data_IF_134963105503
#
_entry.id   IF_134963105503
#
_cell.length_a   1.000
_cell.length_b   1.000
_cell.length_c   1.000
_cell.angle_alpha   90.00
_cell.angle_beta   90.00
_cell.angle_gamma   90.00
#
_symmetry.space_group_name_H-M   'P 1'
#
loop_
_entity.id
_entity.type
_entity.pdbx_description
1 polymer ?
#
# COMPACT_ATOMS: atom_id res chain seq x y z
N UNK A 1 -3.76 -29.97 -28.82
CA UNK A 1 -4.99 -30.31 -27.90
C UNK A 1 -6.40 -29.13 -28.29
N UNK A 2 -7.87 -30.45 -28.10
CA UNK A 2 -8.80 -30.15 -28.77
C UNK A 2 -9.89 -29.31 -27.79
N UNK A 3 -10.28 -27.89 -28.22
CA UNK A 3 -10.88 -27.55 -27.61
C UNK A 3 -12.28 -27.85 -27.79
N UNK A 4 -12.65 -27.85 -26.53
CA UNK A 4 -14.24 -28.70 -26.49
C UNK A 4 -15.40 -27.24 -26.30
N UNK A 5 -14.90 -26.04 -26.06
CA UNK A 5 -15.70 -24.80 -26.27
C UNK A 5 -14.72 -23.37 -26.44
N UNK A 6 -15.90 -22.56 -26.73
CA UNK A 6 -14.68 -21.00 -27.47
C UNK A 6 -13.96 -20.65 -25.88
N UNK A 7 -14.55 -20.71 -24.85
CA UNK A 7 -13.74 -19.95 -23.95
C UNK A 7 -12.38 -20.91 -23.58
N UNK A 8 -12.36 -21.93 -23.53
CA UNK A 8 -11.28 -23.26 -24.01
C UNK A 8 -10.32 -22.89 -24.82
N UNK A 9 -11.16 -22.53 -26.25
CA UNK A 9 -10.31 -22.14 -27.36
C UNK A 9 -9.77 -20.82 -27.35
N UNK A 10 -10.21 -19.63 -26.72
CA UNK A 10 -9.28 -18.79 -26.33
C UNK A 10 -8.58 -18.82 -25.52
N UNK A 11 -8.29 -19.22 -24.48
CA UNK A 11 -7.58 -19.59 -23.83
C UNK A 11 -6.47 -20.62 -24.35
N UNK A 12 -6.44 -21.22 -24.91
CA UNK A 12 -5.85 -22.26 -25.36
C UNK A 12 -4.71 -20.98 -26.60
N UNK A 13 -5.73 -20.11 -27.29
CA UNK A 13 -4.54 -19.63 -28.29
C UNK A 13 -3.91 -18.63 -27.59
N UNK A 14 -4.23 -17.67 -26.48
CA UNK A 14 -3.19 -16.71 -26.00
C UNK A 14 -2.05 -17.54 -25.16
N UNK A 15 -2.64 -18.66 -24.64
CA UNK A 15 -1.25 -19.70 -23.66
C UNK A 15 -0.02 -19.79 -24.57
N UNK A 16 -0.54 -20.51 -26.37
CA UNK A 16 0.66 -21.04 -27.22
C UNK A 16 0.96 -19.28 -28.05
N UNK A 17 0.33 -18.37 -27.97
CA UNK A 17 0.52 -17.09 -28.62
C UNK A 17 1.82 -16.77 -27.94
N UNK A 18 1.80 -16.32 -26.05
CA UNK A 18 2.44 -16.34 -25.22
C UNK A 18 3.49 -17.14 -25.47
N UNK A 19 3.80 -18.61 -25.48
CA UNK A 19 4.66 -19.31 -25.21
C UNK A 19 5.56 -19.00 -26.76
N UNK A 20 4.63 -18.82 -27.96
CA UNK A 20 5.55 -18.77 -29.15
C UNK A 20 5.83 -17.08 -29.17
N UNK A 21 5.97 -16.07 -28.76
CA UNK A 21 6.67 -14.69 -27.90
C UNK A 21 7.58 -15.18 -27.48
N UNK A 22 6.87 -15.84 -26.32
CA UNK A 22 8.06 -15.94 -24.92
C UNK A 22 9.58 -16.85 -26.06
N UNK A 23 9.36 -18.25 -27.11
CA UNK A 23 10.35 -18.43 -27.64
C UNK A 23 11.17 -17.63 -28.84
N UNK A 24 10.22 -16.65 -29.20
CA UNK A 24 10.82 -15.82 -30.30
C UNK A 24 12.00 -15.04 -29.48
N UNK A 25 11.54 -14.32 -28.34
CA UNK A 25 11.99 -13.24 -27.65
C UNK A 25 13.60 -13.51 -27.00
N UNK A 26 13.47 -15.29 -26.92
CA UNK A 26 14.66 -16.01 -26.42
C UNK A 26 15.70 -16.71 -27.36
N UNK A 27 15.01 -17.02 -28.73
CA UNK A 27 16.25 -16.97 -29.98
C UNK A 27 16.00 -15.32 -30.60
N UNK A 28 15.75 -14.13 -30.58
CA UNK A 28 15.76 -13.16 -30.92
C UNK A 28 17.08 -12.31 -30.27
N UNK A 29 17.99 -12.97 -28.86
CA UNK A 29 18.95 -12.58 -28.37
C UNK A 29 20.49 -13.13 -29.25
N UNK A 30 20.39 -14.06 -29.60
CA UNK A 30 21.48 -14.55 -30.47
C UNK A 30 20.91 -14.21 -32.07
N UNK A 31 20.08 -13.69 -32.23
CA UNK A 31 20.23 -13.33 -33.71
C UNK A 31 20.29 -11.82 -34.04
N UNK A 32 21.33 -11.20 -33.98
CA UNK A 32 21.12 -9.55 -34.87
C UNK A 32 20.36 -9.00 -35.73
N UNK A 33 20.17 -10.28 -36.83
CA UNK A 33 18.86 -9.42 -38.05
C UNK A 33 17.74 -9.13 -37.38
N UNK A 34 16.98 -9.73 -35.99
CA UNK A 34 16.13 -10.24 -35.84
C UNK A 34 15.95 -8.57 -34.47
N UNK A 35 16.73 -8.46 -33.74
CA UNK A 35 17.13 -7.37 -32.90
C UNK A 35 16.46 -6.03 -32.99
N UNK A 36 16.07 -5.82 -34.17
CA UNK A 36 15.57 -4.42 -34.43
C UNK A 36 13.84 -4.81 -34.01
N UNK A 37 13.32 -5.65 -34.86
CA UNK A 37 12.13 -6.51 -34.42
C UNK A 37 11.52 -6.44 -32.96
N UNK A 38 12.52 -7.33 -32.39
CA UNK A 38 12.20 -7.42 -30.93
C UNK A 38 12.28 -6.25 -29.86
N UNK A 39 13.67 -5.36 -30.60
CA UNK A 39 13.14 -3.84 -29.65
C UNK A 39 11.96 -2.90 -30.08
N UNK A 40 11.23 -3.43 -31.19
CA UNK A 40 10.14 -2.47 -31.37
C UNK A 40 8.81 -3.18 -30.72
N UNK A 41 8.26 -2.25 -29.62
CA UNK A 41 7.19 -2.74 -29.47
C UNK A 41 5.65 -2.18 -30.56
N UNK A 42 5.26 -3.70 -30.76
CA UNK A 42 4.07 -3.70 -31.52
C UNK A 42 2.38 -3.54 -30.60
N UNK A 43 1.95 -3.31 -31.27
CA UNK A 43 0.52 -3.31 -30.53
C UNK A 43 -0.31 -3.45 -31.65
N UNK A 44 -1.28 -4.98 -31.80
CA UNK A 44 -2.19 -5.44 -32.63
C UNK A 44 -3.22 -5.36 -32.45
N UNK A 45 -4.37 -3.84 -32.45
CA UNK A 45 -5.83 -4.54 -31.75
C UNK A 45 -6.99 -4.79 -32.88
N UNK A 46 -7.68 -5.59 -32.58
CA UNK A 46 -8.40 -6.47 -33.32
C UNK A 46 -9.62 -6.81 -32.31
N UNK A 47 -10.59 -6.44 -32.58
CA UNK A 47 -12.11 -6.79 -31.79
C UNK A 47 -12.18 -6.35 -30.47
N UNK A 48 -12.07 -6.42 -29.33
CA UNK A 48 -11.65 -6.51 -28.24
C UNK A 48 -9.98 -7.55 -27.59
N UNK A 49 -8.96 -7.78 -28.39
CA UNK A 49 -8.31 -8.46 -27.75
C UNK A 49 -6.74 -7.58 -28.40
N UNK A 50 -6.39 -7.07 -27.53
CA UNK A 50 -5.01 -6.16 -27.76
C UNK A 50 -3.89 -7.31 -27.27
N UNK A 51 -3.05 -7.10 -28.62
CA UNK A 51 -1.83 -8.27 -27.99
C UNK A 51 -0.56 -7.26 -27.93
N UNK A 52 0.04 -6.82 -26.94
CA UNK A 52 0.97 -6.24 -26.87
C UNK A 52 2.34 -7.15 -26.96
N UNK A 53 3.19 -6.98 -28.39
CA UNK A 53 4.17 -7.95 -28.62
C UNK A 53 5.59 -7.18 -28.24
N UNK A 54 6.01 -7.69 -27.85
CA UNK A 54 7.72 -7.56 -28.18
C UNK A 54 8.02 -6.17 -27.24
N UNK A 55 7.49 -5.52 -26.00
CA UNK A 55 8.10 -5.29 -25.10
C UNK A 55 9.40 -5.95 -24.17
N UNK A 56 10.38 -6.06 -24.62
CA UNK A 56 10.94 -6.56 -24.03
C UNK A 56 10.43 -6.67 -22.26
N UNK A 57 10.10 -7.38 -21.56
CA UNK A 57 9.48 -7.19 -20.22
C UNK A 57 10.94 -6.69 -19.41
N UNK A 58 10.96 -5.42 -19.34
CA UNK A 58 11.36 -5.14 -17.79
C UNK A 58 11.40 -5.72 -17.61
N UNK A 59 12.26 -7.33 -16.90
CA UNK A 59 12.39 -7.94 -16.60
C UNK A 59 11.55 -7.43 -14.98
N UNK A 60 10.21 -7.41 -14.86
CA UNK A 60 9.65 -6.88 -14.22
C UNK A 60 9.25 -8.64 -14.11
N UNK A 61 10.51 -9.32 -13.34
CA UNK A 61 10.24 -9.97 -12.19
C UNK A 61 9.49 -9.83 -10.88
N UNK A 62 8.24 -9.18 -11.32
CA UNK A 62 7.21 -8.90 -10.70
C UNK A 62 7.21 -10.28 -10.21
N UNK A 63 7.39 -10.99 -8.82
CA UNK A 63 6.92 -11.85 -7.85
C UNK A 63 5.22 -11.74 -8.40
N UNK A 64 4.95 -12.77 -8.95
CA UNK A 64 3.21 -12.94 -9.61
C UNK A 64 2.54 -12.53 -7.88
N UNK A 65 1.95 -11.36 -7.91
CA UNK A 65 1.33 -10.73 -6.99
C UNK A 65 0.26 -11.95 -6.66
N UNK A 66 0.57 -12.17 -5.53
CA UNK A 66 -0.71 -13.66 -5.46
C UNK A 66 -1.54 -13.00 -4.02
N UNK A 67 -1.46 -11.72 -4.37
CA UNK A 67 -2.45 -10.62 -3.34
C UNK A 67 -3.28 -10.36 -4.22
N UNK A 68 -4.82 -10.91 -3.70
CA UNK A 68 -5.93 -10.19 -4.57
C UNK A 68 -6.61 -8.80 -4.02
N UNK A 69 -6.16 -7.91 -4.91
CA UNK A 69 -6.76 -6.63 -4.77
C UNK A 69 -7.78 -6.59 -4.54
N UNK A 70 -8.39 -5.40 -3.44
CA UNK A 70 -9.65 -5.07 -3.22
C UNK A 70 -9.52 -3.41 -3.78
N UNK A 71 -10.81 -2.95 -4.06
CA UNK A 71 -11.11 -1.39 -4.09
C UNK A 71 -11.42 -0.91 -2.78
N UNK A 72 -11.62 0.74 -2.84
CA UNK A 72 -11.82 1.39 -1.61
C UNK A 72 -12.90 1.42 -1.15
N UNK A 73 -14.53 0.50 -2.15
CA UNK A 73 -15.93 0.57 -1.87
C UNK A 73 -15.66 -1.23 -1.31
N UNK A 74 -14.54 -2.13 -1.36
CA UNK A 74 -14.67 -3.12 -0.96
C UNK A 74 -14.35 -3.09 0.34
N UNK A 75 -13.46 -2.66 1.11
CA UNK A 75 -13.39 -2.18 2.22
C UNK A 75 -14.20 -1.30 3.59
N UNK A 76 -14.78 -2.29 4.17
CA UNK A 76 -15.96 -1.56 5.54
C UNK A 76 -15.12 -1.08 6.43
N UNK A 77 -15.93 -0.10 6.91
CA UNK A 77 -15.18 0.83 8.09
C UNK A 77 -13.93 1.23 8.23
N UNK A 78 -13.11 1.30 9.00
CA UNK A 78 -11.47 2.32 8.71
C UNK A 78 -11.82 3.33 7.78
N UNK A 79 -12.64 4.47 7.96
CA UNK A 79 -12.95 5.45 7.34
C UNK A 79 -11.82 6.51 7.24
N UNK A 80 -10.77 6.53 8.35
CA UNK A 80 -9.94 7.34 8.39
C UNK A 80 -8.34 6.80 7.88
N UNK A 81 -8.57 5.56 8.14
CA UNK A 81 -7.29 4.75 7.69
C UNK A 81 -7.03 4.82 5.56
N UNK A 82 -8.56 5.15 5.41
CA UNK A 82 -9.19 4.58 3.94
C UNK A 82 -8.34 5.83 3.49
N UNK A 83 -8.75 7.49 4.05
CA UNK A 83 -8.84 8.24 3.48
C UNK A 83 -7.17 8.67 3.67
N UNK A 84 -6.44 8.25 5.06
CA UNK A 84 -5.04 8.61 4.20
C UNK A 84 -4.11 7.61 3.66
N UNK A 85 -4.62 6.30 3.54
CA UNK A 85 -4.24 5.76 2.01
C UNK A 85 -4.66 6.19 1.27
N UNK A 86 -5.52 6.54 0.77
CA UNK A 86 -6.03 7.40 -0.37
C UNK A 86 -5.12 9.02 -0.63
N UNK A 87 -4.61 9.44 0.12
CA UNK A 87 -3.67 10.50 0.84
C UNK A 87 -2.35 10.17 0.48
N UNK A 88 -1.73 9.32 0.54
CA UNK A 88 -0.59 8.72 0.48
C UNK A 88 -0.28 8.31 -0.64
N UNK A 89 -1.37 7.34 -1.07
CA UNK A 89 -1.27 6.88 -2.58
C UNK A 89 -1.21 8.20 -3.39
N UNK A 90 -1.95 9.43 -3.47
CA UNK A 90 -1.93 10.71 -4.29
C UNK A 90 -0.28 11.14 -4.23
N UNK A 91 0.49 10.92 -2.72
CA UNK A 91 1.05 11.80 -2.62
C UNK A 91 2.56 11.05 -3.34
N UNK A 92 2.52 9.67 -2.90
CA UNK A 92 3.10 8.59 -4.16
C UNK A 92 3.67 9.12 -5.84
N UNK A 93 2.02 9.59 -6.25
CA UNK A 93 1.99 9.50 -7.40
C UNK A 93 2.89 11.15 -7.61
N UNK A 94 3.14 11.93 -7.40
CA UNK A 94 3.91 13.09 -7.29
C UNK A 94 5.07 12.74 -7.67
N UNK A 95 5.99 11.53 -7.46
CA UNK A 95 7.12 11.10 -7.79
C UNK A 95 7.41 11.66 -9.30
N UNK A 96 9.04 12.19 -9.64
CA UNK A 96 9.57 12.53 -11.03
C UNK A 96 10.30 11.94 -11.07
N UNK A 97 10.00 10.88 -12.30
CA UNK A 97 11.03 9.66 -12.47
C UNK A 97 12.30 10.76 -12.48
N UNK A 98 12.68 11.31 -13.81
CA UNK A 98 13.53 12.09 -14.30
C UNK A 98 14.71 13.29 -13.06
N UNK A 99 13.92 13.21 -12.65
CA UNK A 99 14.61 14.08 -11.22
C UNK A 99 14.97 12.68 -10.16
N UNK A 100 13.70 11.78 -9.98
CA UNK A 100 14.25 10.83 -9.13
C UNK A 100 14.08 11.40 -8.20
N UNK A 101 12.99 11.98 -7.71
CA UNK A 101 12.48 12.71 -6.57
C UNK A 101 11.10 13.24 -6.43
N UNK A 102 10.41 13.74 -5.30
CA UNK A 102 9.09 13.68 -4.51
C UNK A 102 9.13 15.02 -4.34
N UNK A 103 8.32 15.96 -4.91
CA UNK A 103 8.11 17.63 -3.78
C UNK A 103 7.91 17.33 -2.78
N UNK A 104 7.15 16.51 -2.38
CA UNK A 104 6.96 16.21 -0.94
C UNK A 104 7.84 15.79 -0.16
N UNK A 105 8.68 14.77 -0.46
CA UNK A 105 9.80 14.77 0.16
C UNK A 105 11.11 15.83 0.37
N UNK A 106 10.91 16.81 -0.41
CA UNK A 106 11.91 17.97 -0.89
C UNK A 106 11.63 18.74 0.60
N UNK A 107 9.93 19.46 0.55
CA UNK A 107 9.27 19.77 1.43
C UNK A 107 9.26 19.42 2.80
N UNK A 108 9.68 18.32 3.35
CA UNK A 108 9.89 17.41 4.56
C UNK A 108 8.23 16.59 4.62
N UNK A 109 7.39 16.68 4.06
CA UNK A 109 5.84 16.55 4.19
C UNK A 109 5.40 15.00 3.87
N UNK A 110 6.87 14.05 3.52
CA UNK A 110 6.71 13.36 2.85
C UNK A 110 6.46 12.06 3.85
N UNK A 111 5.30 11.05 3.62
CA UNK A 111 5.51 9.61 4.41
C UNK A 111 5.89 8.70 3.91
N UNK A 112 7.42 8.44 4.86
CA UNK A 112 8.16 7.04 3.78
C UNK A 112 7.97 5.89 4.75
N UNK A 113 7.90 6.07 6.22
CA UNK A 113 7.07 4.79 6.68
C UNK A 113 5.69 5.15 7.39
N UNK A 114 4.82 4.23 7.97
CA UNK A 114 3.58 4.28 8.71
C UNK A 114 3.57 2.97 9.29
N UNK A 115 2.70 3.36 10.45
CA UNK A 115 2.05 2.11 11.34
C UNK A 115 0.53 2.07 11.37
N UNK A 116 0.31 0.48 10.96
CA UNK A 116 -1.18 0.30 10.92
C UNK A 116 -1.19 -0.34 12.22
N UNK A 117 -2.24 0.56 12.85
CA UNK A 117 -2.69 -0.66 14.36
C UNK A 117 -3.84 -0.99 14.26
N UNK A 118 -4.01 -1.88 15.00
CA UNK A 118 -5.82 -2.35 14.91
C UNK A 118 -5.60 -3.79 15.49
N UNK A 119 -6.31 -4.17 16.66
CA UNK A 119 -6.98 -5.21 16.94
C UNK A 119 -7.66 -6.62 15.83
N UNK A 120 -7.00 -7.84 16.07
CA UNK A 120 -7.50 -8.99 15.10
C UNK A 120 -8.65 -9.11 14.51
N UNK A 121 -9.00 -9.48 13.86
CA UNK A 121 -10.03 -9.40 12.40
C UNK A 121 -11.07 -7.74 12.27
N UNK A 122 -9.94 -6.46 12.50
CA UNK A 122 -10.18 -5.03 11.98
C UNK A 122 -9.96 -4.58 10.62
N UNK A 123 -9.80 -5.47 10.11
CA UNK A 123 -9.50 -5.60 8.34
C UNK A 123 -7.87 -4.89 7.94
N UNK A 124 -6.77 -5.23 8.78
CA UNK A 124 -5.38 -4.36 8.25
C UNK A 124 -5.34 -4.96 7.13
N UNK A 125 -5.50 -6.46 7.06
CA UNK A 125 -4.74 -7.16 5.54
C UNK A 125 -5.81 -6.58 4.17
N UNK A 126 -6.59 -6.29 4.52
CA UNK A 126 -7.87 -5.84 4.00
C UNK A 126 -7.04 -4.31 3.05
N UNK A 127 -6.93 -3.43 4.25
CA UNK A 127 -6.17 -2.61 3.93
C UNK A 127 -5.43 -2.38 2.58
N UNK A 128 -4.31 -3.52 3.61
CA UNK A 128 -2.97 -3.24 2.35
C UNK A 128 -3.58 -4.12 1.29
N UNK A 129 -4.36 -4.68 0.65
CA UNK A 129 -5.38 -5.20 -0.46
C UNK A 129 -5.69 -4.50 -1.17
N UNK A 130 -6.11 -3.16 -0.34
CA UNK A 130 -6.88 -1.71 -1.18
C UNK A 130 -5.96 -0.79 -1.58
N UNK A 131 -4.60 -0.64 -0.37
CA UNK A 131 -3.72 0.25 -0.70
C UNK A 131 -3.20 -0.22 -1.84
N UNK A 132 -2.47 -1.51 -2.00
CA UNK A 132 -1.67 -2.10 -3.39
C UNK A 132 -2.26 -1.93 -4.59
N UNK A 133 -4.14 -2.19 -4.51
CA UNK A 133 -4.87 -2.14 -5.62
C UNK A 133 -4.97 -1.05 -6.22
N UNK A 134 -5.08 0.13 -5.36
CA UNK A 134 -5.17 1.66 -5.67
C UNK A 134 -3.92 2.27 -6.02
N UNK A 135 -2.54 1.97 -5.86
CA UNK A 135 -1.23 2.38 -6.07
C UNK A 135 -1.22 1.75 -7.45
N UNK A 136 -2.03 0.33 -7.61
CA UNK A 136 -1.61 -0.27 -9.28
C UNK A 136 -2.01 0.55 -10.19
N UNK A 137 -3.56 0.49 -9.72
CA UNK A 137 -4.68 1.34 -10.89
C UNK A 137 -4.20 2.51 -11.26
N UNK A 138 -3.37 3.50 -9.97
CA UNK A 138 -2.93 4.78 -10.62
C UNK A 138 -1.64 4.69 -11.30
N UNK A 139 -0.98 4.06 -11.05
CA UNK A 139 0.73 3.58 -12.12
C UNK A 139 0.12 2.99 -12.79
N UNK A 140 -0.73 2.00 -13.24
CA UNK A 140 -1.24 1.77 -14.91
C UNK A 140 -2.10 2.72 -15.44
N UNK A 141 -2.45 4.05 -15.00
CA UNK A 141 -3.24 5.12 -15.49
C UNK A 141 -2.35 6.13 -15.87
N UNK A 142 -1.18 5.80 -15.22
CA UNK A 142 -0.35 7.06 -15.26
C UNK A 142 0.79 6.71 -16.53
N UNK A 143 1.37 5.10 -16.31
CA UNK A 143 2.04 4.39 -17.00
C UNK A 143 3.38 4.06 -16.26
N UNK A 144 3.15 4.51 -14.98
CA UNK A 144 4.45 4.09 -14.05
C UNK A 144 4.42 2.72 -13.81
N UNK A 145 5.81 2.02 -13.76
CA UNK A 145 5.70 1.43 -13.02
C UNK A 145 5.81 0.80 -11.51
N UNK A 146 4.76 -0.01 -11.10
CA UNK A 146 4.50 -0.45 -9.55
C UNK A 146 5.43 -1.67 -9.36
N UNK A 147 5.76 -1.79 -8.29
CA UNK A 147 6.52 -2.83 -7.11
C UNK A 147 5.75 -2.93 -5.70
N UNK A 148 4.82 -3.84 -5.57
CA UNK A 148 4.42 -4.47 -4.09
C UNK A 148 5.40 -5.95 -3.97
N UNK A 149 5.93 -5.32 -2.40
CA UNK A 149 6.49 -6.29 -2.00
C UNK A 149 5.60 -6.74 -0.23
N UNK A 150 5.79 -7.61 0.55
CA UNK A 150 5.04 -8.15 1.39
C UNK A 150 6.52 -8.77 2.39
N UNK A 151 6.97 -7.96 3.70
CA UNK A 151 7.94 -9.18 4.34
C UNK A 151 7.30 -9.69 5.69
N UNK A 152 7.29 -11.22 5.13
CA UNK A 152 6.94 -11.79 6.75
C UNK A 152 7.24 -12.83 7.56
N UNK A 153 6.99 -13.16 8.32
CA UNK A 153 7.87 -14.25 9.17
C UNK A 153 8.46 -15.51 8.94
N UNK A 154 8.16 -15.74 7.46
CA UNK A 154 8.00 -16.92 6.99
C UNK A 154 10.19 -16.74 6.01
N UNK A 155 10.32 -15.34 6.09
CA UNK A 155 11.55 -14.37 5.35
C UNK A 155 12.49 -14.93 6.98
N UNK A 156 12.34 -14.61 8.11
CA UNK A 156 12.95 -15.12 8.85
C UNK A 156 14.18 -16.45 9.05
N UNK A 157 15.48 -16.89 8.80
CA UNK A 157 15.42 -17.93 8.84
C UNK A 157 15.94 -18.15 10.31
N UNK A 158 16.12 -19.83 10.05
CA UNK A 158 17.31 -19.98 11.13
C UNK A 158 18.80 -19.60 10.94
N UNK A 159 19.24 -19.78 9.94
CA UNK A 159 20.74 -19.26 9.80
C UNK A 159 21.19 -18.31 9.81
N UNK A 160 22.18 -17.41 10.84
CA UNK A 160 22.82 -16.51 11.19
C UNK A 160 23.09 -15.57 10.10
N UNK A 161 22.70 -14.56 9.49
CA UNK A 161 22.89 -13.13 8.62
C UNK A 161 21.98 -13.91 7.28
N UNK A 162 21.34 -14.48 7.62
CA UNK A 162 19.97 -15.04 5.87
C UNK A 162 18.95 -13.98 6.31
N UNK A 163 18.52 -13.99 6.99
CA UNK A 163 17.45 -13.01 7.74
C UNK A 163 17.48 -11.40 7.54
N UNK A 164 18.97 -11.13 7.89
CA UNK A 164 19.27 -9.88 7.51
C UNK A 164 19.52 -9.63 5.94
N UNK A 165 20.11 -10.58 5.14
CA UNK A 165 20.21 -10.54 3.49
C UNK A 165 18.89 -10.49 3.28
N UNK A 166 17.61 -11.41 3.70
CA UNK A 166 16.32 -11.33 3.31
C UNK A 166 15.66 -9.78 3.69
N UNK A 167 15.79 -9.31 4.24
CA UNK A 167 15.37 -8.06 4.83
C UNK A 167 16.04 -6.70 4.03
N UNK A 168 17.44 -7.06 3.62
CA UNK A 168 17.76 -6.00 2.97
C UNK A 168 17.62 -5.93 1.86
N UNK A 169 17.39 -7.18 0.89
CA UNK A 169 16.44 -7.79 -0.03
C UNK A 169 15.48 -7.04 -0.75
N UNK A 170 14.53 -7.14 0.06
CA UNK A 170 12.94 -6.53 0.50
C UNK A 170 13.06 -4.60 0.32
N UNK A 171 14.16 -4.36 1.38
CA UNK A 171 14.09 -2.87 1.32
C UNK A 171 14.63 -2.20 0.31
N UNK A 172 15.76 -2.74 -0.27
CA UNK A 172 16.28 -2.59 -1.75
C UNK A 172 15.55 -2.32 -3.01
N UNK A 173 14.59 -3.70 -2.97
CA UNK A 173 13.82 -3.96 -4.07
C UNK A 173 12.32 -2.82 -4.02
N UNK A 174 12.48 -1.85 -2.69
CA UNK A 174 11.28 -1.45 -2.76
C UNK A 174 11.63 0.31 -2.87
N UNK A 175 12.64 -0.07 -2.63
CA UNK A 175 13.56 2.04 -2.50
C UNK A 175 13.71 1.80 -4.35
N UNK A 176 13.78 0.69 -4.80
CA UNK A 176 14.31 1.12 -6.83
C UNK A 176 13.66 2.22 -7.21
N UNK A 177 14.61 2.99 -7.47
CA UNK A 177 13.88 4.87 -8.05
C UNK A 177 13.13 4.27 -9.49
N UNK A 178 13.05 3.24 -10.08
CA UNK A 178 12.57 2.92 -11.51
C UNK A 178 10.95 3.12 -11.25
N UNK A 179 10.52 2.66 -9.85
CA UNK A 179 9.40 2.20 -9.85
C UNK A 179 8.72 2.96 -8.56
N UNK A 180 7.03 2.56 -8.66
CA UNK A 180 6.62 3.52 -7.10
C UNK A 180 6.55 1.99 -6.55
N UNK A 181 7.00 2.19 -5.13
CA UNK A 181 7.40 1.20 -4.18
C UNK A 181 6.00 1.35 -3.04
N UNK A 182 5.62 0.03 -2.99
CA UNK A 182 4.89 -0.05 -1.49
C UNK A 182 5.46 -1.27 -0.86
N UNK A 183 6.22 -1.57 0.18
CA UNK A 183 6.25 -2.53 1.28
C UNK A 183 5.58 -2.83 2.37
N UNK A 184 5.17 -4.01 2.51
CA UNK A 184 4.46 -3.93 3.69
C UNK A 184 5.15 -4.94 4.70
N UNK A 185 4.95 -4.65 5.72
CA UNK A 185 5.75 -5.60 7.05
C UNK A 185 4.25 -5.72 7.74
N UNK A 186 3.69 -7.02 7.69
CA UNK A 186 2.70 -7.18 8.51
C UNK A 186 3.12 -8.51 9.65
N UNK A 187 1.87 -8.36 10.73
CA UNK A 187 2.39 -9.06 12.33
C UNK A 187 3.81 -8.38 12.33
N UNK A 188 4.72 -6.90 12.11
CA UNK A 188 5.59 -6.39 12.86
C UNK A 188 5.82 -6.57 14.15
N UNK A 189 4.97 -6.66 14.74
CA UNK A 189 5.23 -7.38 16.63
C UNK A 189 5.59 -8.64 16.66
N UNK A 190 5.59 -9.73 15.76
CA UNK A 190 5.67 -10.78 15.80
C UNK A 190 7.40 -10.89 15.09
N UNK A 191 7.85 -9.65 14.35
CA UNK A 191 8.94 -9.75 13.59
C UNK A 191 10.06 -8.97 14.04
N UNK A 192 9.95 -7.67 14.98
CA UNK A 192 10.78 -6.58 15.65
C UNK A 192 9.92 -6.78 17.13
N UNK A 193 9.97 -7.73 17.61
CA UNK A 193 9.26 -7.54 19.35
C UNK A 193 10.21 -6.50 19.96
N UNK A 194 10.01 -6.22 21.14
CA UNK A 194 10.71 -5.54 21.83
C UNK A 194 12.31 -5.93 22.38
N UNK A 195 13.06 -5.45 21.82
CA UNK A 195 14.35 -5.67 22.86
C UNK A 195 14.67 -6.03 24.48
N UNK A 196 14.85 -7.07 24.72
CA UNK A 196 15.15 -7.87 26.00
C UNK A 196 13.92 -8.79 26.57
N UNK A 197 13.33 -9.32 25.31
CA UNK A 197 11.99 -10.16 25.49
C UNK A 197 13.11 -11.37 25.40
N UNK A 198 13.63 -11.98 26.30
CA UNK A 198 14.23 -13.48 26.57
C UNK A 198 13.96 -14.59 25.21
N UNK A 199 12.75 -14.58 23.99
CA UNK A 199 12.05 -14.66 23.30
C UNK A 199 12.44 -14.58 21.98
N UNK A 200 13.64 -13.42 21.39
CA UNK A 200 13.55 -12.81 20.37
C UNK A 200 14.63 -13.73 20.23
N UNK A 201 14.17 -14.15 18.87
CA UNK A 201 15.83 -15.04 18.25
C UNK A 201 16.48 -14.24 17.20
N UNK A 202 17.63 -14.93 17.24
CA UNK A 202 19.01 -13.77 16.61
C UNK A 202 18.61 -13.44 15.24
N UNK A 203 17.58 -14.19 14.19
CA UNK A 203 17.13 -13.61 12.93
C UNK A 203 16.06 -12.68 13.23
N UNK A 204 15.29 -12.22 14.16
CA UNK A 204 14.20 -11.63 14.82
C UNK A 204 15.24 -10.18 14.68
N UNK A 205 16.13 -10.22 16.00
CA UNK A 205 17.31 -9.36 16.08
C UNK A 205 17.88 -8.37 14.90
N UNK A 206 18.39 -9.26 13.56
CA UNK A 206 18.92 -8.88 12.66
C UNK A 206 18.09 -7.99 11.76
N UNK A 207 16.95 -8.86 11.24
CA UNK A 207 15.97 -8.22 10.89
C UNK A 207 15.28 -7.05 11.04
N UNK A 208 15.10 -6.69 12.49
CA UNK A 208 15.02 -5.34 13.85
C UNK A 208 16.47 -4.05 12.80
N UNK A 209 17.15 -4.47 13.50
CA UNK A 209 18.44 -3.75 13.10
C UNK A 209 18.54 -3.49 11.34
N UNK A 210 18.36 -4.20 10.43
CA UNK A 210 18.13 -3.31 9.19
C UNK A 210 17.07 -2.29 8.85
N UNK A 211 15.96 -2.96 9.15
CA UNK A 211 14.73 -2.00 9.15
C UNK A 211 15.14 -1.10 9.91
N UNK A 212 15.65 -0.72 11.11
CA UNK A 212 15.63 0.74 11.67
C UNK A 212 17.11 1.42 11.23
N UNK A 213 18.10 0.61 10.61
CA UNK A 213 19.02 0.87 9.52
C UNK A 213 17.92 2.20 8.36
N UNK A 214 17.65 0.80 7.68
CA UNK A 214 16.65 1.65 6.64
C UNK A 214 15.77 2.58 6.87
N UNK A 215 15.04 2.85 8.08
CA UNK A 215 13.59 3.87 7.87
C UNK A 215 14.21 4.99 8.43
N UNK A 216 15.66 4.84 9.39
CA UNK A 216 15.64 6.68 9.81
C UNK A 216 17.35 6.63 10.02
N UNK A 217 18.02 5.65 9.21
CA UNK A 217 19.78 5.44 9.43
C UNK A 217 19.99 7.05 8.60
N UNK A 218 21.44 6.98 9.38
CA UNK A 218 22.24 8.26 8.45
C UNK A 218 22.48 8.34 7.18
N UNK A 219 22.24 7.41 6.35
CA UNK A 219 22.58 7.41 5.20
C UNK A 219 21.39 6.92 4.32
N UNK A 220 19.79 7.01 4.88
CA UNK A 220 18.71 6.93 4.42
C UNK A 220 18.34 7.61 3.60
N UNK A 221 18.29 7.54 1.90
CA UNK A 221 17.61 8.85 1.40
C UNK A 221 16.22 8.20 0.76
N UNK A 222 15.21 9.26 1.56
CA UNK A 222 13.79 9.17 0.91
C UNK A 222 13.60 9.94 -0.31
N UNK A 223 13.14 9.46 -1.59
CA UNK A 223 12.82 10.00 -2.31
C UNK A 223 11.74 10.09 -2.93
N UNK A 224 11.01 9.45 -2.23
CA UNK A 224 9.40 9.43 -2.24
C UNK A 224 8.72 8.68 -3.48
N UNK A 225 9.60 7.80 -3.76
CA UNK A 225 9.05 6.93 -4.94
C UNK A 225 8.29 5.82 -4.09
N UNK A 226 8.53 5.68 -2.66
CA UNK A 226 8.05 4.11 -2.06
C UNK A 226 7.79 5.05 -0.91
N UNK A 227 6.73 4.14 -0.16
CA UNK A 227 6.37 3.85 1.16
C UNK A 227 6.28 2.45 1.66
N UNK A 228 6.69 2.23 3.45
CA UNK A 228 6.21 1.01 3.60
C UNK A 228 5.59 1.58 4.68
N UNK A 229 4.73 0.20 5.00
CA UNK A 229 3.75 0.25 5.79
C UNK A 229 3.88 -1.25 7.09
N UNK A 230 3.84 -0.86 8.53
CA UNK A 230 4.47 -1.81 9.05
C UNK A 230 2.54 -2.26 10.23
N UNK A 231 2.25 -3.12 10.26
CA UNK A 231 0.98 -3.43 10.46
C UNK A 231 1.21 -4.62 12.01
N UNK A 232 0.54 -3.93 12.82
CA UNK A 232 0.45 -4.79 14.20
C UNK A 232 -0.85 -5.00 14.65
N UNK A 233 -1.40 -6.07 15.25
CA UNK A 233 -2.12 -6.45 16.47
C UNK A 233 -1.91 -5.85 17.79
N UNK A 234 -0.72 -5.73 18.18
CA UNK A 234 -0.10 -5.49 19.68
C UNK A 234 1.18 -4.48 19.46
N UNK A 235 0.69 -2.73 18.86
CA UNK A 235 1.52 -1.86 19.07
C UNK A 235 2.64 -1.85 20.20
N UNK A 236 2.08 -2.46 21.22
CA UNK A 236 3.15 -1.99 22.08
C UNK A 236 4.15 -2.74 22.30
N UNK A 237 4.40 -4.58 21.62
CA UNK A 237 4.88 -5.36 21.41
C UNK A 237 6.14 -5.02 20.43
N UNK A 238 5.79 -3.87 19.91
CA UNK A 238 6.56 -4.01 19.06
C UNK A 238 7.73 -2.98 19.09
N UNK A 239 9.46 -3.34 19.34
CA UNK A 239 10.36 -2.25 19.44
C UNK A 239 9.99 -0.69 19.55
N UNK A 240 10.58 -0.16 20.61
CA UNK A 240 10.46 1.11 20.12
C UNK A 240 10.78 2.33 19.96
N UNK A 241 12.05 1.69 19.38
CA UNK A 241 12.77 2.54 18.32
C UNK A 241 12.00 2.69 16.93
N UNK A 242 11.61 1.05 16.55
CA UNK A 242 10.79 1.44 15.09
C UNK A 242 9.65 1.79 15.51
N UNK A 243 8.51 1.90 16.08
CA UNK A 243 7.69 2.76 16.72
C UNK A 243 7.63 3.92 16.45
N UNK A 244 8.60 4.69 16.93
CA UNK A 244 9.29 5.98 16.45
C UNK A 244 9.14 7.06 14.75
N UNK A 245 9.85 5.60 14.42
CA UNK A 245 10.28 6.45 12.95
C UNK A 245 8.90 5.68 11.83
N UNK A 246 8.29 5.49 12.66
CA UNK A 246 6.41 5.64 11.53
C UNK A 246 6.60 7.24 11.58
N UNK A 247 6.31 7.48 10.62
CA UNK A 247 6.47 8.65 9.91
C UNK A 247 4.63 9.39 9.99
N UNK A 248 3.71 8.23 10.17
CA UNK A 248 2.16 8.27 10.71
C UNK A 248 1.73 7.34 11.34
N UNK A 249 0.74 7.56 11.95
CA UNK A 249 -0.26 6.28 12.32
C UNK A 249 -1.53 5.67 11.47
N UNK A 250 -1.94 4.79 11.40
CA UNK A 250 -2.90 4.65 10.77
C UNK A 250 -3.88 3.82 11.52
N UNK A 251 -4.79 4.10 12.13
CA UNK A 251 -5.95 3.11 13.45
C UNK A 251 -6.60 2.42 11.97
N UNK A 252 -6.84 1.13 12.30
CA UNK A 252 -7.39 0.22 11.52
C UNK A 252 -8.15 -0.20 13.14
N UNK A 253 -9.33 0.36 12.75
CA UNK A 253 -10.56 0.35 14.42
C UNK A 253 -11.32 -0.91 13.48
N UNK A 254 -11.98 -0.69 12.30
CA UNK A 254 -12.93 -1.75 11.61
C UNK A 254 -14.06 -1.12 11.47
N UNK A 255 -15.46 -2.29 11.57
CA UNK A 255 -16.86 -0.96 11.38
C UNK A 255 -16.96 -0.30 12.83
N UNK A 256 -17.69 0.40 13.08
CA UNK A 256 -17.64 1.09 13.97
C UNK A 256 -19.34 1.45 14.40
N UNK A 257 -19.76 1.55 12.73
CA UNK A 257 -21.29 2.20 13.07
C UNK A 257 -21.84 1.25 12.74
N UNK A 258 -23.72 1.14 12.99
CA UNK A 258 -24.39 0.63 12.91
C UNK A 258 -24.65 0.07 10.62
N UNK A 259 -24.33 1.63 10.20
CA UNK A 259 -24.17 1.46 8.40
C UNK A 259 -23.15 0.58 7.82
N UNK A 260 -21.78 0.62 8.53
CA UNK A 260 -20.72 -0.04 8.48
C UNK A 260 -21.55 -1.45 8.54
N UNK A 261 -22.18 -2.23 9.26
CA UNK A 261 -22.45 -3.57 9.55
C UNK A 261 -23.36 -3.62 8.41
N UNK A 262 -24.29 -2.72 7.87
CA UNK A 262 -25.25 -3.07 6.83
C UNK A 262 -24.26 -3.66 5.62
N UNK A 263 -23.08 -2.60 5.46
CA UNK A 263 -22.61 -2.32 4.10
C UNK A 263 -21.36 -3.82 4.16
N UNK A 264 -21.13 -4.55 5.03
CA UNK A 264 -20.91 -5.81 4.99
C UNK A 264 -21.45 -6.78 4.80
N UNK A 265 -23.24 -6.86 5.42
CA UNK A 265 -24.08 -7.55 5.08
C UNK A 265 -24.36 -7.49 3.80
N UNK A 266 -24.43 -6.48 3.02
CA UNK A 266 -24.44 -6.11 1.69
C UNK A 266 -23.27 -6.55 1.12
N UNK A 267 -21.85 -6.74 1.05
CA UNK A 267 -20.93 -7.19 0.70
C UNK A 267 -21.11 -8.74 0.49
N UNK A 268 -21.54 -9.05 1.49
CA UNK A 268 -21.53 -10.96 1.36
C UNK A 268 -22.70 -11.27 0.59
N UNK A 269 -23.44 -10.36 1.10
CA UNK A 269 -25.24 -10.86 0.54
C UNK A 269 -25.18 -10.25 -1.19
N UNK A 270 -25.17 -9.29 -1.62
CA UNK A 270 -25.47 -8.63 -2.24
C UNK A 270 -25.33 -8.93 -3.83
N UNK A 271 -24.29 -9.91 -4.03
CA UNK A 271 -24.14 -10.44 -4.69
C UNK A 271 -25.02 -11.83 -5.52
N UNK A 272 -25.29 -12.19 -4.56
CA UNK A 272 -26.29 -13.71 -4.23
C UNK A 272 -27.70 -13.47 -3.98
N UNK A 273 -28.05 -12.28 -3.63
CA UNK A 273 -29.46 -11.69 -3.45
C UNK A 273 -29.93 -10.56 -3.85
N UNK A 274 -31.25 -10.49 -4.40
CA UNK A 274 -32.43 -9.76 -4.99
C UNK A 274 -32.56 -8.19 -3.72
N UNK A 275 -32.01 -8.37 -3.23
CA UNK A 275 -31.60 -6.95 -1.71
C UNK A 275 -31.02 -6.14 -2.58
N UNK A 276 -31.91 -5.16 -2.34
CA UNK A 276 -31.54 -3.57 -2.88
C UNK A 276 -30.67 -3.00 -1.46
N UNK A 277 -29.55 -2.94 -1.98
CA UNK A 277 -28.18 -2.56 -1.50
C UNK A 277 -28.04 -1.13 -1.48
N UNK A 278 -29.18 -0.29 -1.84
CA UNK A 278 -29.13 0.91 -1.08
C UNK A 278 -28.17 2.31 -2.06
N UNK A 279 -28.00 3.75 -1.44
CA UNK A 279 -26.75 4.25 -2.02
C UNK A 279 -25.47 4.13 -1.21
N UNK A 280 -24.79 3.13 -1.33
CA UNK A 280 -23.99 2.50 -0.70
C UNK A 280 -22.75 3.61 -0.95
N UNK A 281 -22.34 4.00 -2.26
CA UNK A 281 -20.67 4.74 -2.14
C UNK A 281 -21.35 6.28 -1.82
N UNK A 282 -22.37 6.65 -1.66
CA UNK A 282 -22.88 8.29 -1.27
C UNK A 282 -22.07 8.08 0.75
N UNK A 283 -23.24 7.00 0.95
CA UNK A 283 -22.81 6.73 2.54
C UNK A 283 -21.14 6.81 3.09
N UNK A 284 -20.60 5.71 2.33
CA UNK A 284 -19.30 5.29 2.70
C UNK A 284 -18.72 6.81 2.80
N UNK A 285 -18.68 7.55 1.76
CA UNK A 285 -17.81 8.71 1.61
C UNK A 285 -18.22 10.13 2.23
N UNK A 286 -19.80 9.80 2.62
CA UNK A 286 -19.69 10.84 3.74
C UNK A 286 -19.62 10.54 5.38
N UNK A 287 -19.68 9.58 5.69
CA UNK A 287 -19.07 8.86 6.81
C UNK A 287 -17.40 8.83 6.89
N UNK A 288 -16.51 8.53 5.76
CA UNK A 288 -15.46 9.18 5.45
C UNK A 288 -15.17 10.38 6.63
N UNK A 289 -15.69 10.97 5.90
CA UNK A 289 -15.67 12.81 5.78
C UNK A 289 -15.75 13.47 7.15
N UNK A 290 -17.37 12.69 8.10
CA UNK A 290 -17.66 12.57 9.44
C UNK A 290 -16.26 12.10 10.38
N UNK A 291 -15.74 10.97 10.04
CA UNK A 291 -15.00 10.19 10.80
C UNK A 291 -13.46 10.84 10.80
N UNK A 292 -12.94 11.53 9.74
CA UNK A 292 -12.08 12.19 9.70
C UNK A 292 -11.90 13.73 10.44
N UNK A 293 -13.34 14.36 10.47
CA UNK A 293 -13.73 15.54 10.85
C UNK A 293 -13.76 15.31 12.74
N UNK A 294 -14.13 14.38 13.02
CA UNK A 294 -14.06 13.82 14.38
C UNK A 294 -12.92 13.23 14.89
N UNK A 295 -12.11 12.81 14.34
CA UNK A 295 -10.63 12.27 14.45
C UNK A 295 -10.20 13.63 14.58
N UNK A 296 -10.09 14.68 13.57
CA UNK A 296 -9.11 15.82 13.64
C UNK A 296 -9.34 16.67 14.97
N UNK A 297 -10.84 16.82 15.38
CA UNK A 297 -11.65 17.49 16.56
C UNK A 297 -11.04 16.78 17.98
N UNK A 298 -10.62 15.18 18.14
CA UNK A 298 -10.48 14.79 19.60
C UNK A 298 -8.95 14.36 18.99
N UNK A 299 -8.31 14.88 17.96
CA UNK A 299 -6.74 14.70 18.12
C UNK A 299 -6.46 15.74 18.87
N UNK A 300 -6.72 17.45 17.91
CA UNK A 300 -6.37 19.07 18.19
C UNK A 300 -6.88 19.21 19.47
N UNK A 301 -7.94 18.74 20.01
CA UNK A 301 -8.52 19.37 21.12
C UNK A 301 -7.67 19.20 22.23
N UNK A 302 -6.87 20.30 23.04
CA UNK A 302 -5.96 20.17 24.04
C UNK A 302 -7.04 20.12 25.26
N UNK A 303 -6.21 19.41 26.32
CA UNK A 303 -6.77 18.59 27.68
C UNK A 303 -6.37 19.52 28.89
N UNK A 304 -5.55 20.67 28.61
CA UNK A 304 -5.10 21.28 29.26
C UNK A 304 -6.27 22.37 30.06
N UNK A 305 -6.80 23.18 30.66
CA UNK A 305 -8.14 23.47 31.30
C UNK A 305 -7.75 25.22 30.31
N UNK A 306 -6.58 25.72 30.10
CA UNK A 306 -6.09 27.11 29.91
C UNK A 306 -6.45 27.22 28.27
N UNK A 307 -5.81 25.93 27.57
CA UNK A 307 -5.81 25.92 26.21
C UNK A 307 -7.29 25.48 25.80
N UNK A 308 -7.89 24.58 26.42
CA UNK A 308 -9.45 24.51 26.50
C UNK A 308 -10.44 25.81 26.12
N UNK A 309 -10.20 26.34 27.17
CA UNK A 309 -11.04 28.00 27.45
C UNK A 309 -11.00 28.34 25.94
N UNK A 310 -9.83 28.56 25.57
CA UNK A 310 -9.22 29.57 23.92
C UNK A 310 -9.70 28.58 23.08
N UNK A 311 -9.94 27.35 23.38
CA UNK A 311 -10.19 26.15 21.92
C UNK A 311 -11.52 26.93 22.07
N UNK A 312 -12.35 26.68 22.95
CA UNK A 312 -13.88 26.80 22.86
C UNK A 312 -14.27 28.30 23.15
N UNK A 313 -13.72 29.03 23.11
CA UNK A 313 -13.83 30.10 22.50
C UNK A 313 -13.66 30.61 21.50
N UNK A 314 -12.60 30.21 20.32
CA UNK A 314 -12.31 29.78 19.12
C UNK A 314 -13.56 29.35 18.45
N UNK A 315 -13.87 28.53 19.08
CA UNK A 315 -14.85 27.91 18.04
C UNK A 315 -16.20 28.22 18.19
N UNK A 316 -16.62 29.30 19.32
CA UNK A 316 -17.61 29.81 19.48
C UNK A 316 -17.96 31.05 18.36
N UNK A 317 -16.59 31.15 18.43
CA UNK A 317 -16.15 32.51 17.42
C UNK A 317 -16.53 32.30 15.54
N UNK A 318 -15.76 31.31 15.36
CA UNK A 318 -15.57 30.61 14.07
C UNK A 318 -15.94 29.22 13.51
N UNK A 319 -16.85 28.68 14.35
CA UNK A 319 -17.59 27.60 14.60
C UNK A 319 -16.56 26.62 14.60
N UNK A 320 -16.65 25.17 14.53
CA UNK A 320 -16.29 24.02 14.92
C UNK A 320 -14.65 23.55 14.19
N UNK A 321 -13.65 23.50 14.89
CA UNK A 321 -12.10 23.82 14.79
C UNK A 321 -11.73 22.51 13.91
N UNK A 322 -12.73 22.43 12.79
CA UNK A 322 -12.72 21.16 11.31
C UNK A 322 -11.61 20.85 10.55
N UNK A 323 -10.70 22.01 10.35
CA UNK A 323 -9.66 22.36 9.17
C UNK A 323 -8.70 22.87 9.61
N UNK A 324 -7.48 22.91 8.60
CA UNK A 324 -6.14 23.72 9.44
C UNK A 324 -6.24 24.53 9.51
N UNK A 325 -6.97 25.35 8.60
CA UNK A 325 -6.97 26.68 8.68
C UNK A 325 -7.60 28.06 9.43
N UNK A 326 -8.99 26.88 10.57
CA UNK A 326 -9.68 27.19 11.78
C UNK A 326 -8.68 26.75 12.78
N UNK A 327 -7.78 25.70 12.58
CA UNK A 327 -7.04 25.23 13.93
C UNK A 327 -5.69 25.92 13.55
N UNK A 328 -5.06 27.17 12.87
CA UNK A 328 -4.27 27.83 12.80
C UNK A 328 -4.82 29.37 13.45
N UNK A 329 -6.14 29.55 13.05
CA UNK A 329 -7.01 30.59 14.18
C UNK A 329 -6.92 30.84 15.50
N UNK A 330 -6.91 29.34 15.95
CA UNK A 330 -6.90 28.88 17.32
C UNK A 330 -4.90 28.99 17.96
N UNK A 331 -4.22 28.67 16.95
CA UNK A 331 -2.85 29.20 17.74
C UNK A 331 -2.17 30.41 17.46
#
# INVERSE_FOLDING_TARGET
AYSTDDATLVATVLAYAEQLMAAVALRGQDAPRIAGFTAASWMVEADKLTIAGFKPALATRGTALTMTFKKPNEVIGNHIAKYQSLRLAKMLMAYDFDRKLNPFAEMGGFIFTFMGDGAPGTGKTTLIQMMAGLLNDYCKAAGYPFRYQNFSIDQIDSYQGKSGQNAKAFITNVLDPAVIGFGTIDDIDQIAGKRGDKQSSAGQQEVTAVFMEAFAGANTVVRGNCTFGMFSNYPENVDDALRQRAGARFLVDGPQTRDDYIDILALLMGKNHDIPVGQHDLYAAQEMKRAVAASFEGHARPHEDGLLRVWDQTARDIGTLDTIAKLGTYL
#
